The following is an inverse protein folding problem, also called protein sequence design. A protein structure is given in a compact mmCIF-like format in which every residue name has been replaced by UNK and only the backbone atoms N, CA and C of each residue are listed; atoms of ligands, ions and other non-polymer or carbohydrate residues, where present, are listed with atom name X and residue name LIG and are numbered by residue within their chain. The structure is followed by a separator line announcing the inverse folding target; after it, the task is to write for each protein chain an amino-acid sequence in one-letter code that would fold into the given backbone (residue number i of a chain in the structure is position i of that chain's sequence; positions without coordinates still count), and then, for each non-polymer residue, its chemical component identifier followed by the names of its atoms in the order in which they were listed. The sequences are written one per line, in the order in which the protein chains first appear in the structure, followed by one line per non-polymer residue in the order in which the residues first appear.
data_IF_560069673344
#
_entry.id   IF_560069673344
#
_cell.length_a   1.000
_cell.length_b   1.000
_cell.length_c   1.000
_cell.angle_alpha   90.00
_cell.angle_beta   90.00
_cell.angle_gamma   90.00
#
_symmetry.space_group_name_H-M   'P 1'
#
loop_
_entity.id
_entity.type
_entity.pdbx_description
1 polymer ?
#
# COMPACT_ATOMS: atom_id res chain seq x y z
N UNK A 1 22.97 57.83 -5.57
CA UNK A 1 22.32 57.38 -4.85
C UNK A 1 21.00 57.14 -5.57
N UNK A 2 20.87 55.79 -5.94
CA UNK A 2 20.55 54.57 -5.39
C UNK A 2 21.10 53.05 -6.52
N UNK A 3 21.70 52.43 -6.33
CA UNK A 3 22.36 51.25 -7.43
C UNK A 3 20.87 50.56 -7.70
N UNK A 4 20.67 50.13 -9.03
CA UNK A 4 19.66 49.28 -9.36
C UNK A 4 20.51 48.30 -10.22
N UNK A 5 20.81 46.96 -8.84
CA UNK A 5 20.89 45.61 -9.16
C UNK A 5 20.04 44.85 -10.29
N UNK A 6 20.40 45.07 -11.00
CA UNK A 6 19.62 43.49 -12.30
C UNK A 6 20.24 42.20 -11.91
N UNK A 7 19.53 41.73 -10.76
CA UNK A 7 19.57 40.34 -10.79
C UNK A 7 19.37 39.15 -11.99
N UNK A 8 20.50 39.02 -13.04
CA UNK A 8 19.60 37.39 -14.15
C UNK A 8 19.51 36.52 -13.72
N UNK A 9 18.41 36.13 -13.62
CA UNK A 9 17.88 35.18 -12.91
C UNK A 9 18.12 33.89 -14.04
N UNK A 10 19.02 33.34 -14.03
CA UNK A 10 19.54 31.81 -14.75
C UNK A 10 18.31 30.88 -14.57
N UNK A 11 17.50 30.95 -15.09
CA UNK A 11 16.44 29.69 -15.08
C UNK A 11 16.97 28.86 -16.33
N UNK A 12 18.23 27.73 -15.59
CA UNK A 12 18.69 26.56 -15.74
C UNK A 12 16.95 25.74 -15.75
N UNK A 13 16.29 25.75 -16.90
CA UNK A 13 14.95 24.69 -17.17
C UNK A 13 15.90 23.13 -17.54
N UNK A 14 16.16 22.49 -16.51
CA UNK A 14 16.37 21.28 -16.27
C UNK A 14 15.24 20.32 -17.40
N UNK A 15 15.25 20.73 -18.65
CA UNK A 15 14.59 19.82 -19.80
C UNK A 15 15.09 18.34 -19.20
N UNK A 16 14.48 17.13 -18.85
CA UNK A 16 14.94 15.82 -18.52
C UNK A 16 14.49 15.65 -19.73
N UNK A 17 15.20 15.65 -20.86
CA UNK A 17 15.05 14.73 -21.94
C UNK A 17 14.68 13.08 -21.29
N UNK A 18 13.58 12.96 -21.70
CA UNK A 18 13.36 11.44 -22.17
C UNK A 18 13.49 10.90 -23.01
N UNK A 19 14.44 9.97 -22.70
CA UNK A 19 15.27 9.25 -23.62
C UNK A 19 14.54 8.36 -24.45
N UNK A 20 13.82 8.15 -25.28
CA UNK A 20 12.87 7.04 -25.78
C UNK A 20 13.98 6.32 -26.07
N UNK A 21 14.12 5.61 -25.02
CA UNK A 21 15.24 4.28 -24.98
C UNK A 21 13.64 3.42 -25.35
N UNK A 22 14.36 2.46 -26.38
CA UNK A 22 14.41 1.23 -26.52
C UNK A 22 13.77 0.13 -25.28
N UNK A 23 12.56 -0.10 -24.79
CA UNK A 23 12.40 -1.22 -23.85
C UNK A 23 13.08 -2.85 -23.37
N UNK A 24 14.20 -2.74 -24.61
CA UNK A 24 14.56 -3.62 -25.06
C UNK A 24 15.88 -4.17 -24.50
N UNK A 25 16.91 -3.31 -23.62
CA UNK A 25 18.17 -3.37 -23.56
C UNK A 25 18.26 -3.24 -21.66
N UNK A 26 18.14 -4.10 -21.04
CA UNK A 26 18.54 -3.94 -19.51
C UNK A 26 19.98 -3.94 -19.09
N UNK A 27 20.33 -3.26 -18.28
CA UNK A 27 21.55 -2.20 -18.08
C UNK A 27 22.51 -4.04 -17.62
N UNK A 28 23.59 -4.15 -18.00
CA UNK A 28 24.78 -5.27 -17.64
C UNK A 28 25.21 -5.09 -16.20
N UNK A 29 24.69 -4.05 -15.15
CA UNK A 29 24.76 -4.42 -13.87
C UNK A 29 24.04 -3.49 -13.31
N UNK A 30 22.95 -3.82 -12.05
CA UNK A 30 22.37 -3.75 -11.35
C UNK A 30 22.60 -3.76 -9.53
N UNK A 31 22.79 -2.82 -8.71
CA UNK A 31 23.14 -2.80 -7.53
C UNK A 31 21.80 -1.98 -6.69
N UNK A 32 21.53 -2.57 -5.92
CA UNK A 32 20.53 -1.83 -5.00
C UNK A 32 20.72 -1.59 -3.70
N UNK A 33 21.23 -0.16 -3.64
CA UNK A 33 22.52 0.16 -2.35
C UNK A 33 21.36 0.60 -1.11
N UNK A 34 20.34 0.45 -1.64
CA UNK A 34 19.67 0.99 -0.68
C UNK A 34 18.55 0.24 0.53
N UNK A 35 18.40 -0.96 -0.14
CA UNK A 35 18.59 -2.12 0.81
C UNK A 35 18.63 -2.34 1.85
N UNK A 36 17.84 -2.08 3.03
CA UNK A 36 18.58 -2.48 4.27
C UNK A 36 18.66 -3.68 4.82
N UNK A 37 19.98 -3.61 5.79
CA UNK A 37 20.53 -5.11 5.93
C UNK A 37 19.67 -5.82 7.46
N UNK A 38 18.48 -6.32 7.58
CA UNK A 38 17.94 -7.06 8.84
C UNK A 38 18.37 -8.08 9.42
N UNK A 39 19.50 -8.26 10.58
CA UNK A 39 19.55 -9.16 10.97
C UNK A 39 18.75 -10.20 12.03
N UNK A 40 18.53 -11.47 11.18
CA UNK A 40 17.30 -12.28 11.53
C UNK A 40 17.41 -12.87 13.38
N UNK A 41 16.15 -12.51 13.60
CA UNK A 41 16.49 -13.42 15.31
C UNK A 41 15.68 -15.16 15.11
N UNK A 42 16.65 -16.12 15.53
CA UNK A 42 16.24 -17.30 15.38
C UNK A 42 16.27 -17.92 14.10
N UNK A 43 15.13 -18.18 13.78
CA UNK A 43 14.93 -18.90 12.27
C UNK A 43 14.06 -17.87 11.17
N UNK A 44 14.10 -16.63 11.61
CA UNK A 44 13.47 -15.52 11.11
C UNK A 44 14.00 -15.24 9.69
N UNK A 45 14.48 -16.05 9.20
CA UNK A 45 15.50 -16.25 7.88
C UNK A 45 13.82 -14.99 6.69
N UNK A 46 12.86 -15.70 6.84
CA UNK A 46 11.93 -15.17 5.77
C UNK A 46 11.38 -13.86 6.35
N UNK A 47 10.88 -13.61 7.53
CA UNK A 47 10.53 -12.62 7.83
C UNK A 47 11.47 -11.15 7.93
N UNK A 48 12.80 -11.64 7.90
CA UNK A 48 13.58 -10.59 7.74
C UNK A 48 14.09 -9.88 6.62
N UNK A 49 14.21 -11.53 5.59
CA UNK A 49 13.96 -10.90 4.49
C UNK A 49 13.05 -10.12 3.65
N UNK A 50 11.51 -10.60 4.19
CA UNK A 50 10.49 -9.56 3.90
C UNK A 50 10.54 -7.87 4.37
N UNK A 51 11.10 -8.40 5.85
CA UNK A 51 11.06 -6.78 6.33
C UNK A 51 12.30 -6.02 5.55
N UNK A 52 13.54 -6.31 4.84
CA UNK A 52 14.03 -6.08 4.06
C UNK A 52 13.61 -4.84 2.68
N UNK A 53 12.47 -6.28 1.75
CA UNK A 53 12.22 -6.04 0.79
C UNK A 53 10.91 -4.75 0.95
N UNK A 54 10.32 -4.41 2.56
CA UNK A 54 9.08 -3.91 2.57
C UNK A 54 9.45 -2.48 3.00
N UNK A 55 11.15 -2.31 3.83
CA UNK A 55 11.53 -1.05 3.86
C UNK A 55 12.77 -0.51 2.77
N UNK A 56 12.96 -1.50 2.10
CA UNK A 56 13.48 -0.72 0.71
C UNK A 56 12.34 -0.24 -0.09
N UNK A 57 10.72 -0.54 -0.03
CA UNK A 57 9.92 0.15 -1.01
C UNK A 57 9.14 1.05 0.29
N UNK A 58 9.53 1.50 1.32
CA UNK A 58 9.43 3.04 1.98
C UNK A 58 8.03 2.34 3.44
N UNK A 59 7.91 0.81 3.50
CA UNK A 59 7.06 0.38 4.47
C UNK A 59 7.64 0.42 5.90
N UNK A 60 7.65 0.95 6.48
CA UNK A 60 7.89 0.38 7.91
C UNK A 60 7.38 -0.44 8.35
N UNK A 61 8.06 -1.55 8.56
CA UNK A 61 7.76 -2.77 9.27
C UNK A 61 8.89 -3.46 9.86
N UNK A 62 9.19 -4.65 10.72
CA UNK A 62 9.89 -5.27 11.49
C UNK A 62 9.43 -6.79 10.91
N UNK A 63 10.31 -7.64 11.15
CA UNK A 63 10.23 -8.85 11.28
C UNK A 63 9.69 -9.22 12.36
N UNK A 64 9.29 -9.01 13.44
CA UNK A 64 8.02 -9.99 14.19
C UNK A 64 6.91 -9.38 13.85
N UNK A 65 6.84 -8.29 12.92
CA UNK A 65 5.18 -7.30 12.62
C UNK A 65 5.08 -9.17 11.56
N UNK A 66 6.08 -8.32 10.59
CA UNK A 66 5.95 -10.02 9.35
C UNK A 66 5.83 -11.25 9.67
N UNK A 67 6.16 -11.53 10.89
CA UNK A 67 6.49 -12.61 11.42
C UNK A 67 4.50 -12.58 12.03
N UNK A 68 4.13 -12.07 12.50
CA UNK A 68 2.88 -12.15 13.18
C UNK A 68 1.99 -12.17 11.71
N UNK A 69 2.01 -11.32 10.58
CA UNK A 69 1.25 -11.74 9.15
C UNK A 69 0.97 -12.65 8.75
N UNK A 70 2.49 -13.09 8.38
CA UNK A 70 2.69 -14.63 8.11
C UNK A 70 1.98 -16.01 8.79
N UNK A 71 2.05 -16.98 9.55
CA UNK A 71 1.34 -17.98 10.41
C UNK A 71 1.74 -17.91 12.07
N UNK A 72 1.21 -18.72 12.27
CA UNK A 72 1.46 -18.90 13.88
C UNK A 72 2.72 -19.94 14.06
N UNK A 73 3.00 -20.47 12.90
CA UNK A 73 4.38 -21.47 13.03
C UNK A 73 5.47 -20.25 12.57
N UNK A 74 5.15 -19.27 12.08
CA UNK A 74 6.18 -17.97 12.08
C UNK A 74 6.47 -16.77 13.01
N UNK A 75 5.53 -16.86 13.59
CA UNK A 75 5.33 -16.21 14.89
C UNK A 75 5.83 -17.07 16.46
N UNK A 76 5.81 -18.18 15.98
CA UNK A 76 6.31 -18.89 17.15
C UNK A 76 7.67 -19.42 16.70
N UNK A 77 8.05 -18.95 15.75
CA UNK A 77 9.73 -19.28 15.68
C UNK A 77 10.13 -21.14 14.76
N UNK A 78 9.11 -21.75 14.50
CA UNK A 78 8.96 -22.86 14.12
C UNK A 78 9.78 -23.10 12.86
N UNK A 79 9.96 -21.66 11.85
CA UNK A 79 10.57 -22.12 10.53
C UNK A 79 8.98 -21.47 9.68
N UNK A 80 9.46 -21.38 8.34
CA UNK A 80 8.59 -20.47 7.66
C UNK A 80 8.82 -21.06 6.15
N UNK A 81 7.76 -20.79 5.53
CA UNK A 81 7.74 -21.38 3.55
C UNK A 81 7.82 -19.96 3.33
N UNK A 82 7.92 -20.08 2.03
CA UNK A 82 8.08 -18.80 0.81
C UNK A 82 6.58 -18.26 0.51
N UNK A 83 5.18 -19.57 0.83
CA UNK A 83 4.01 -19.07 0.47
C UNK A 83 3.49 -18.06 2.02
N UNK A 84 4.19 -18.54 2.92
CA UNK A 84 3.56 -17.28 3.93
C UNK A 84 4.80 -16.31 4.20
N UNK A 85 5.87 -16.18 3.29
CA UNK A 85 5.88 -14.75 2.98
C UNK A 85 5.53 -13.95 1.94
N UNK A 86 4.49 -14.35 0.77
CA UNK A 86 3.71 -14.18 0.04
C UNK A 86 2.66 -13.38 0.90
N UNK A 87 1.99 -14.65 1.85
CA UNK A 87 0.87 -14.29 2.43
C UNK A 87 1.53 -12.93 3.16
N UNK A 88 1.82 -12.35 4.11
CA UNK A 88 2.27 -11.61 4.76
C UNK A 88 2.62 -10.53 3.92
N UNK A 89 2.99 -10.29 2.91
CA UNK A 89 3.32 -9.06 2.08
C UNK A 89 2.31 -8.98 1.05
N UNK A 90 1.27 -9.43 1.30
CA UNK A 90 -0.11 -9.76 0.48
C UNK A 90 -0.86 -8.17 1.63
N UNK A 91 -0.44 -8.88 3.08
CA UNK A 91 -1.04 -8.26 3.65
C UNK A 91 -0.68 -6.39 4.26
N UNK A 92 0.64 -6.83 3.70
CA UNK A 92 1.21 -5.29 3.72
C UNK A 92 0.87 -4.83 2.33
N UNK A 93 0.04 -4.99 1.46
CA UNK A 93 -0.55 -4.62 0.60
C UNK A 93 0.70 -4.78 -1.03
N UNK A 94 1.54 -5.86 -0.81
CA UNK A 94 2.31 -5.90 -2.30
C UNK A 94 1.31 -7.16 -2.86
N UNK A 95 1.60 -7.44 -3.81
CA UNK A 95 1.31 -8.11 -5.07
C UNK A 95 2.50 -9.18 -5.34
N UNK A 96 2.95 -9.94 -5.76
CA UNK A 96 3.57 -11.05 -6.28
C UNK A 96 3.38 -12.43 -6.68
N UNK A 97 4.11 -13.01 -7.25
CA UNK A 97 4.77 -14.35 -7.63
C UNK A 97 5.50 -15.46 -7.11
N UNK A 98 5.31 -16.83 -6.89
CA UNK A 98 6.08 -17.50 -6.86
C UNK A 98 6.94 -17.92 -8.30
N UNK A 99 8.18 -18.20 -8.26
CA UNK A 99 8.81 -18.52 -9.31
C UNK A 99 9.86 -19.97 -9.22
N UNK A 100 9.60 -21.04 -9.67
CA UNK A 100 10.40 -22.10 -9.52
C UNK A 100 10.88 -22.34 -10.82
N UNK A 101 12.07 -23.22 -10.61
CA UNK A 101 12.69 -23.77 -11.75
C UNK A 101 13.26 -25.27 -11.26
N UNK A 102 13.05 -26.09 -12.33
CA UNK A 102 13.51 -27.38 -12.15
C UNK A 102 15.34 -27.72 -12.60
N UNK A 103 16.17 -26.79 -13.02
CA UNK A 103 17.09 -27.18 -13.47
C UNK A 103 17.92 -25.46 -14.21
N UNK A 104 19.15 -26.14 -14.65
CA UNK A 104 20.13 -24.71 -14.93
C UNK A 104 19.38 -24.01 -16.39
N UNK A 105 18.78 -25.16 -17.18
CA UNK A 105 18.51 -24.43 -18.50
C UNK A 105 17.23 -23.68 -18.10
N UNK A 106 15.76 -24.12 -17.26
CA UNK A 106 14.87 -23.28 -16.94
C UNK A 106 15.46 -22.25 -16.34
N UNK A 107 15.98 -22.36 -15.19
CA UNK A 107 16.68 -20.71 -14.73
C UNK A 107 16.95 -20.13 -15.68
N UNK A 108 17.86 -20.41 -16.65
CA UNK A 108 18.75 -18.89 -17.76
C UNK A 108 17.29 -18.70 -18.67
N UNK A 109 16.69 -19.53 -18.98
CA UNK A 109 15.40 -19.08 -20.04
C UNK A 109 14.77 -18.20 -19.23
N UNK A 110 13.96 -18.94 -17.97
CA UNK A 110 12.62 -18.21 -17.23
C UNK A 110 13.12 -17.27 -16.20
N UNK A 111 13.93 -17.93 -15.38
CA UNK A 111 14.52 -16.93 -13.97
C UNK A 111 15.16 -16.31 -13.86
N UNK A 112 16.19 -16.09 -14.36
CA UNK A 112 16.90 -15.15 -14.80
C UNK A 112 16.86 -13.73 -15.46
N UNK A 113 15.68 -13.95 -16.42
CA UNK A 113 15.13 -12.87 -17.43
C UNK A 113 14.53 -12.20 -16.35
N UNK A 114 13.58 -12.76 -15.58
CA UNK A 114 12.66 -11.97 -14.18
C UNK A 114 13.61 -11.58 -13.32
N UNK A 115 14.22 -12.18 -12.91
CA UNK A 115 15.37 -11.50 -11.88
C UNK A 115 15.89 -10.46 -12.30
N UNK A 116 16.54 -10.04 -13.69
CA UNK A 116 16.77 -9.11 -14.01
C UNK A 116 16.10 -8.07 -14.39
N UNK A 117 15.14 -8.71 -14.77
CA UNK A 117 14.16 -7.30 -14.87
C UNK A 117 13.54 -6.79 -13.63
N UNK A 118 12.89 -7.75 -12.69
CA UNK A 118 12.14 -7.09 -11.63
C UNK A 118 13.58 -6.47 -11.03
N UNK A 119 14.76 -6.51 -10.72
CA UNK A 119 16.07 -5.49 -10.27
C UNK A 119 16.36 -4.86 -10.90
N UNK A 120 15.61 -4.34 -12.28
CA UNK A 120 15.89 -3.31 -12.89
C UNK A 120 14.84 -2.06 -12.71
N UNK A 121 13.88 -2.81 -12.44
CA UNK A 121 12.47 -1.99 -12.44
C UNK A 121 11.87 -2.10 -11.40
N UNK A 122 11.53 -2.84 -10.31
CA UNK A 122 10.78 -3.07 -9.29
C UNK A 122 11.09 -3.08 -8.24
N UNK A 123 12.26 -3.84 -7.84
CA UNK A 123 13.06 -3.61 -6.57
C UNK A 123 13.36 -5.00 -6.33
N UNK A 124 14.27 -5.43 -4.66
CA UNK A 124 14.53 -6.59 -4.37
C UNK A 124 13.83 -7.67 -4.20
N UNK A 125 14.64 -9.09 -4.31
CA UNK A 125 13.85 -10.45 -4.54
C UNK A 125 14.18 -11.19 -3.80
N UNK A 126 13.31 -12.40 -2.92
CA UNK A 126 13.35 -13.05 -2.23
C UNK A 126 13.57 -14.45 -2.94
N UNK A 127 14.85 -14.81 -2.36
CA UNK A 127 15.32 -16.60 -2.90
C UNK A 127 15.30 -17.37 -1.79
N UNK A 128 14.82 -18.46 -1.83
CA UNK A 128 14.75 -19.77 -1.31
C UNK A 128 15.87 -20.73 -1.44
N UNK A 129 17.01 -20.48 -0.53
CA UNK A 129 18.13 -22.02 -1.37
C UNK A 129 17.62 -23.00 -0.66
N UNK A 130 17.98 -24.31 -0.97
CA UNK A 130 17.75 -25.31 -0.50
C UNK A 130 18.86 -26.04 0.47
N UNK A 131 17.78 -27.09 1.24
CA UNK A 131 18.54 -27.72 2.38
C UNK A 131 20.43 -28.13 1.94
N UNK A 132 20.93 -27.75 2.81
CA UNK A 132 22.70 -28.44 2.85
C UNK A 132 23.39 -27.08 2.19
N UNK A 133 22.92 -25.90 1.72
CA UNK A 133 23.20 -25.03 0.80
C UNK A 133 23.78 -23.69 2.08
N UNK A 134 22.96 -23.98 3.77
CA UNK A 134 23.23 -22.64 4.47
C UNK A 134 22.94 -23.32 5.41
N UNK A 135 22.92 -24.80 5.64
CA UNK A 135 23.58 -25.87 6.81
C UNK A 135 22.04 -26.98 6.54
N UNK A 136 21.72 -27.45 7.95
CA UNK A 136 21.21 -28.64 6.87
C UNK A 136 19.44 -28.29 6.92
N UNK A 137 19.15 -27.42 7.23
CA UNK A 137 17.37 -26.52 6.44
C UNK A 137 17.68 -25.37 5.41
N UNK A 138 16.56 -25.22 4.62
CA UNK A 138 16.61 -24.13 3.72
C UNK A 138 16.53 -22.76 4.15
N UNK A 139 17.38 -21.77 3.40
CA UNK A 139 17.38 -20.86 3.99
C UNK A 139 17.13 -19.64 3.03
N UNK A 140 16.34 -18.86 3.42
CA UNK A 140 15.49 -17.13 2.91
C UNK A 140 16.82 -16.40 2.82
N UNK A 141 17.30 -15.56 1.27
CA UNK A 141 18.25 -14.41 1.11
C UNK A 141 17.32 -13.57 -0.08
N UNK A 142 17.71 -12.13 0.14
CA UNK A 142 17.06 -11.37 -0.60
C UNK A 142 18.28 -11.21 -2.06
N UNK A 143 17.91 -11.01 -3.12
CA UNK A 143 18.77 -10.98 -3.97
C UNK A 143 18.81 -9.01 -4.78
N UNK A 144 19.15 -8.62 -4.25
CA UNK A 144 20.11 -7.09 -4.33
C UNK A 144 20.45 -6.17 -4.92
N UNK A 145 20.88 -7.30 -6.58
CA UNK A 145 21.42 -7.16 -7.42
C UNK A 145 22.27 -7.78 -8.57
N UNK A 146 22.77 -7.69 -9.72
CA UNK A 146 23.48 -8.55 -11.00
C UNK A 146 24.27 -7.75 -11.50
N UNK A 147 25.43 -9.22 -11.84
CA UNK A 147 26.15 -8.66 -12.63
C UNK A 147 26.84 -9.33 -13.90
N UNK A 148 26.28 -8.92 -15.24
CA UNK A 148 26.35 -9.81 -16.56
C UNK A 148 27.41 -10.04 -16.87
N UNK A 149 28.49 -9.10 -17.11
CA UNK A 149 30.06 -9.23 -17.37
C UNK A 149 30.62 -10.73 -16.38
N UNK A 150 30.19 -10.74 -14.67
CA UNK A 150 30.46 -11.38 -13.95
C UNK A 150 30.10 -12.60 -14.07
N UNK A 151 28.27 -12.47 -14.39
CA UNK A 151 27.60 -13.52 -14.36
C UNK A 151 27.21 -13.93 -13.02
N UNK A 152 26.84 -13.12 -12.15
CA UNK A 152 27.35 -13.30 -10.41
C UNK A 152 25.46 -12.35 -9.79
N UNK A 153 25.22 -12.37 -8.73
CA UNK A 153 24.05 -11.99 -8.29
C UNK A 153 24.62 -11.30 -7.15
N UNK A 154 24.06 -10.49 -6.34
CA UNK A 154 24.18 -10.18 -5.22
C UNK A 154 23.24 -10.22 -4.09
N UNK A 155 23.72 -10.38 -3.01
CA UNK A 155 22.87 -10.93 -1.75
C UNK A 155 22.96 -10.21 -0.74
N UNK A 156 21.51 -10.20 0.22
CA UNK A 156 21.99 -10.22 1.87
C UNK A 156 21.16 -10.71 2.39
N UNK A 157 22.32 -11.68 3.22
CA UNK A 157 22.09 -12.77 4.36
C UNK A 157 21.35 -12.10 5.34
N UNK A 158 19.92 -12.59 5.63
CA UNK A 158 19.56 -12.30 7.04
C UNK A 158 20.36 -12.59 8.60
N UNK A 159 21.08 -13.46 8.11
CA UNK A 159 22.63 -13.63 8.94
C UNK A 159 23.29 -12.43 9.40
N UNK A 160 22.68 -11.30 8.39
CA UNK A 160 23.66 -9.92 8.51
C UNK A 160 25.04 -9.80 7.69
N UNK A 161 24.93 -10.71 6.54
CA UNK A 161 26.52 -10.83 5.29
C UNK A 161 25.54 -10.22 4.27
N UNK A 162 26.77 -9.82 3.34
CA UNK A 162 26.44 -9.48 2.07
C UNK A 162 27.32 -10.74 1.10
N UNK A 163 26.61 -11.43 0.35
CA UNK A 163 27.68 -12.17 -0.13
C UNK A 163 27.08 -12.12 -1.74
N UNK A 164 27.63 -12.94 -2.73
CA UNK A 164 28.09 -13.28 -4.24
C UNK A 164 27.83 -14.51 -4.65
N UNK A 165 27.00 -15.00 -5.68
CA UNK A 165 26.85 -16.28 -5.75
C UNK A 165 26.95 -16.33 -7.86
N UNK A 166 27.79 -17.51 -8.32
CA UNK A 166 27.60 -17.21 -9.76
C UNK A 166 26.12 -17.47 -10.36
N UNK A 167 25.53 -17.32 -11.40
CA UNK A 167 24.17 -17.51 -11.99
C UNK A 167 23.67 -19.12 -11.86
N UNK A 168 24.90 -19.71 -12.51
CA UNK A 168 25.35 -21.25 -11.84
C UNK A 168 25.17 -21.66 -10.84
N UNK A 169 25.54 -21.19 -9.97
CA UNK A 169 25.52 -21.70 -8.21
C UNK A 169 24.20 -21.27 -7.66
N UNK A 170 23.58 -20.21 -8.01
CA UNK A 170 22.03 -19.33 -7.95
C UNK A 170 21.16 -21.01 -9.10
N UNK A 171 21.38 -20.97 -10.11
CA UNK A 171 20.24 -22.18 -10.43
C UNK A 171 20.32 -23.45 -9.97
N UNK A 172 21.60 -24.02 -9.22
CA UNK A 172 21.63 -25.19 -8.96
C UNK A 172 21.14 -25.19 -7.37
N UNK A 173 21.65 -24.15 -6.60
CA UNK A 173 21.58 -24.46 -4.90
C UNK A 173 20.02 -23.49 -4.84
N UNK A 174 19.47 -22.41 -5.58
CA UNK A 174 18.11 -22.42 -5.61
C UNK A 174 16.58 -23.57 -5.48
N UNK A 175 16.29 -23.21 -4.60
CA UNK A 175 14.53 -23.42 -4.70
C UNK A 175 13.70 -22.58 -5.38
N UNK A 176 13.65 -21.73 -5.55
CA UNK A 176 12.46 -20.66 -5.90
C UNK A 176 12.79 -19.26 -5.66
N UNK A 177 12.40 -18.28 -6.38
CA UNK A 177 12.34 -17.13 -5.69
C UNK A 177 10.65 -16.01 -5.89
N UNK A 178 10.37 -15.17 -5.17
CA UNK A 178 9.46 -14.48 -4.70
C UNK A 178 9.36 -13.29 -5.30
N UNK A 179 8.97 -12.75 -6.51
CA UNK A 179 8.63 -11.51 -6.83
C UNK A 179 7.65 -11.04 -6.37
N UNK A 180 8.35 -9.77 -6.07
CA UNK A 180 7.08 -8.72 -5.33
C UNK A 180 6.49 -7.55 -6.00
N UNK A 181 5.72 -6.88 -6.03
CA UNK A 181 5.37 -5.87 -6.37
C UNK A 181 4.86 -4.85 -5.50
N UNK A 182 6.09 -3.43 -4.91
CA UNK A 182 5.20 -2.62 -4.22
C UNK A 182 3.75 -2.33 -4.51
N UNK A 183 2.91 -2.37 -3.88
CA UNK A 183 1.94 -1.49 -3.39
C UNK A 183 2.22 -0.60 -4.64
N UNK A 184 0.92 -0.63 -5.01
CA UNK A 184 0.46 0.86 -5.90
C UNK A 184 0.73 2.12 -4.91
N UNK A 185 1.30 3.46 -5.49
CA UNK A 185 1.18 4.72 -4.28
C UNK A 185 -0.46 4.61 -4.15
N UNK A 186 -0.38 4.53 -2.74
CA UNK A 186 -2.18 4.74 -2.49
C UNK A 186 -2.97 6.19 -3.06
N UNK A 187 -3.58 6.09 -4.05
CA UNK A 187 -3.97 7.19 -4.78
C UNK A 187 -4.30 8.68 -3.74
N UNK A 188 -3.92 9.80 -4.16
CA UNK A 188 -3.93 10.73 -3.42
C UNK A 188 -4.79 11.53 -3.76
N UNK A 189 -5.85 12.04 -3.64
CA UNK A 189 -6.57 13.32 -3.81
C UNK A 189 -5.95 14.70 -4.41
N UNK A 190 -5.51 14.82 -5.89
CA UNK A 190 -5.39 15.81 -6.53
C UNK A 190 -5.89 17.21 -6.23
N UNK A 191 -5.41 18.37 -5.78
CA UNK A 191 -6.27 19.80 -6.21
C UNK A 191 -6.92 19.95 -7.15
N UNK A 192 -6.74 19.42 -7.91
CA UNK A 192 -8.01 19.23 -9.05
C UNK A 192 -9.38 18.51 -8.52
N UNK A 193 -8.99 17.42 -8.33
CA UNK A 193 -9.73 16.40 -7.59
C UNK A 193 -10.17 17.09 -6.71
N UNK A 194 -10.15 18.12 -5.58
CA UNK A 194 -10.53 18.77 -4.50
C UNK A 194 -11.68 19.75 -5.15
N UNK A 195 -11.24 20.49 -5.93
CA UNK A 195 -11.39 21.87 -6.62
C UNK A 195 -13.29 20.88 -7.24
N UNK A 196 -13.19 19.90 -8.06
CA UNK A 196 -14.10 19.50 -8.43
C UNK A 196 -14.91 19.30 -7.63
N UNK A 197 -14.77 18.56 -6.56
CA UNK A 197 -16.03 17.80 -5.43
C UNK A 197 -16.60 19.04 -4.82
N UNK A 198 -15.61 20.31 -4.04
CA UNK A 198 -16.33 21.52 -3.87
C UNK A 198 -16.80 22.10 -4.58
N UNK A 199 -16.68 21.89 -6.18
CA UNK A 199 -17.96 22.41 -6.75
C UNK A 199 -18.91 21.69 -6.88
N UNK A 200 -19.25 20.21 -6.90
CA UNK A 200 -20.13 19.65 -6.73
C UNK A 200 -21.09 19.70 -5.39
N UNK A 201 -20.09 19.67 -4.48
CA UNK A 201 -20.87 19.54 -2.87
C UNK A 201 -20.59 20.82 -2.55
N UNK A 202 -20.94 21.81 -2.52
CA UNK A 202 -20.60 23.26 -1.68
C UNK A 202 -20.64 23.19 -0.22
N UNK A 203 -21.87 22.53 0.23
CA UNK A 203 -22.31 22.28 1.40
C UNK A 203 -22.90 21.39 1.99
N UNK A 204 -23.22 20.79 2.92
CA UNK A 204 -24.64 20.02 3.43
C UNK A 204 -25.47 20.49 3.50
N UNK A 205 -26.50 19.98 2.82
CA UNK A 205 -27.70 20.02 1.99
C UNK A 205 -28.88 19.01 2.40
N UNK A 206 -28.52 18.12 3.58
CA UNK A 206 -29.15 16.46 3.78
C UNK A 206 -28.33 15.33 4.18
N UNK A 207 -29.04 14.34 4.25
CA UNK A 207 -28.78 13.28 4.64
C UNK A 207 -27.21 12.27 3.48
N UNK A 208 -26.37 11.18 4.23
CA UNK A 208 -25.58 11.05 3.78
C UNK A 208 -25.83 10.63 2.17
N UNK A 209 -27.29 9.88 1.97
CA UNK A 209 -27.83 9.53 0.67
C UNK A 209 -28.09 10.64 -0.26
N UNK A 210 -28.80 11.71 -0.17
CA UNK A 210 -28.14 12.63 -0.79
C UNK A 210 -27.12 13.25 -1.77
N UNK A 211 -26.17 12.85 -0.60
CA UNK A 211 -24.56 13.41 -1.44
C UNK A 211 -24.43 12.48 -2.53
N UNK A 212 -24.43 10.97 -2.22
CA UNK A 212 -24.30 9.86 -3.53
C UNK A 212 -25.22 9.92 -4.53
N UNK A 213 -26.92 11.04 -4.48
CA UNK A 213 -27.63 11.24 -5.66
C UNK A 213 -26.92 12.17 -6.34
N UNK A 214 -26.11 13.44 -5.58
CA UNK A 214 -25.36 14.22 -6.27
C UNK A 214 -24.21 14.10 -6.94
N UNK A 215 -23.24 13.11 -6.55
CA UNK A 215 -22.04 12.93 -6.88
C UNK A 215 -22.81 12.07 -8.34
N UNK A 216 -23.55 11.26 -8.15
CA UNK A 216 -24.01 10.61 -9.60
C UNK A 216 -24.53 11.76 -10.64
N UNK A 217 -25.70 12.60 -10.30
CA UNK A 217 -26.34 13.39 -11.10
C UNK A 217 -24.34 14.26 -11.56
N UNK A 218 -23.45 14.55 -10.78
CA UNK A 218 -22.36 15.45 -11.23
C UNK A 218 -21.31 14.53 -12.24
N UNK A 219 -22.02 12.85 -12.47
CA UNK A 219 -21.19 12.21 -13.17
C UNK A 219 -19.75 11.78 -12.41
N UNK A 220 -19.45 12.10 -11.40
CA UNK A 220 -18.39 11.95 -10.24
C UNK A 220 -18.02 10.18 -10.18
N UNK A 221 -17.33 9.98 -10.39
CA UNK A 221 -17.26 8.20 -10.16
C UNK A 221 -17.04 8.39 -8.59
N UNK A 222 -17.67 7.34 -8.13
CA UNK A 222 -18.18 7.14 -6.28
C UNK A 222 -18.27 5.39 -6.07
N UNK A 223 -18.63 5.15 -5.10
CA UNK A 223 -18.80 3.71 -4.82
C UNK A 223 -19.48 4.26 -3.55
N UNK A 224 -21.13 3.73 -3.09
CA UNK A 224 -21.41 3.82 -1.84
C UNK A 224 -20.93 2.49 -1.21
N UNK A 225 -20.55 2.72 0.01
CA UNK A 225 -20.19 1.16 0.83
C UNK A 225 -20.68 1.11 1.72
N UNK A 226 -21.51 0.08 2.26
CA UNK A 226 -21.83 -0.56 3.48
C UNK A 226 -21.15 -0.89 4.36
N UNK A 227 -20.37 -0.46 5.17
CA UNK A 227 -19.24 -1.15 6.08
C UNK A 227 -19.88 -1.67 7.23
N UNK A 228 -20.85 -2.12 7.46
CA UNK A 228 -21.78 -2.76 8.80
C UNK A 228 -21.81 -4.23 8.00
N UNK A 229 -22.02 -5.35 9.19
CA UNK A 229 -22.39 -6.41 9.01
C UNK A 229 -24.20 -6.62 8.70
N UNK A 230 -24.59 -7.25 7.99
CA UNK A 230 -26.37 -7.30 8.08
C UNK A 230 -26.99 -7.88 8.84
N UNK A 231 -26.40 -8.63 10.01
CA UNK A 231 -27.11 -9.30 11.07
C UNK A 231 -27.21 -8.28 12.62
N UNK A 232 -26.82 -6.92 11.88
CA UNK A 232 -27.06 -6.32 13.32
C UNK A 232 -26.92 -4.43 13.27
N UNK A 233 -28.40 -4.53 12.18
CA UNK A 233 -28.92 -2.77 11.36
C UNK A 233 -29.50 -2.29 12.71
N UNK A 234 -30.32 -3.36 13.50
CA UNK A 234 -31.52 -3.41 14.65
C UNK A 234 -31.27 -2.70 15.85
N UNK A 235 -29.40 -2.62 16.18
CA UNK A 235 -28.71 -2.35 17.10
C UNK A 235 -27.83 -1.31 17.04
N UNK A 236 -27.94 0.09 18.12
CA UNK A 236 -27.43 1.18 17.52
C UNK A 236 -25.72 1.28 17.99
N UNK A 237 -25.56 0.19 19.17
CA UNK A 237 -24.32 -0.24 20.30
C UNK A 237 -23.33 -0.97 19.06
N UNK A 238 -24.30 -1.95 18.78
CA UNK A 238 -23.04 -2.98 17.96
C UNK A 238 -22.71 -2.11 17.02
N UNK A 239 -23.02 -0.81 16.14
CA UNK A 239 -22.96 -0.23 15.01
C UNK A 239 -21.82 0.59 15.74
N UNK A 240 -21.75 1.31 16.77
CA UNK A 240 -20.85 2.03 17.16
C UNK A 240 -19.59 1.19 17.71
N UNK A 241 -19.79 0.02 18.08
CA UNK A 241 -18.45 -0.71 18.75
C UNK A 241 -17.70 -1.46 17.22
N UNK A 242 -18.87 -2.01 16.26
CA UNK A 242 -18.54 -2.20 14.83
C UNK A 242 -17.33 -0.85 14.11
N UNK A 243 -17.80 0.73 14.35
CA UNK A 243 -16.83 1.43 13.80
C UNK A 243 -15.69 1.51 14.77
N UNK A 244 -15.61 1.44 15.80
CA UNK A 244 -14.38 1.72 17.30
C UNK A 244 -13.59 0.45 16.45
N UNK A 245 -14.47 -0.83 16.66
CA UNK A 245 -13.23 -1.85 16.66
C UNK A 245 -12.75 -2.53 14.96
N UNK A 246 -13.31 -2.18 14.30
CA UNK A 246 -13.60 -2.64 12.89
C UNK A 246 -13.08 -1.21 12.13
N UNK A 247 -13.50 -0.36 12.23
CA UNK A 247 -13.99 0.83 11.42
C UNK A 247 -12.32 1.19 11.26
N UNK A 248 -11.28 1.77 11.90
CA UNK A 248 -9.92 1.75 11.36
C UNK A 248 -9.49 0.76 10.39
N UNK A 249 -9.51 -0.23 10.09
CA UNK A 249 -9.21 -1.32 9.06
C UNK A 249 -10.10 -0.65 7.94
N UNK A 250 -10.79 -1.06 8.30
CA UNK A 250 -12.05 -0.53 6.91
C UNK A 250 -11.96 0.19 6.18
N UNK A 251 -11.33 2.01 7.02
CA UNK A 251 -10.82 3.04 6.86
C UNK A 251 -9.49 2.78 5.84
N UNK A 252 -8.53 2.38 6.50
CA UNK A 252 -6.98 2.08 6.03
C UNK A 252 -7.28 0.99 4.68
N UNK A 253 -7.88 0.59 4.60
CA UNK A 253 -8.39 -0.54 3.16
C UNK A 253 -9.09 0.50 2.18
N UNK A 254 -9.95 1.42 2.69
CA UNK A 254 -10.26 2.26 1.70
C UNK A 254 -9.92 3.50 0.78
N UNK A 255 -8.91 3.67 1.77
CA UNK A 255 -7.46 4.58 1.41
C UNK A 255 -6.53 3.63 0.79
N UNK A 256 -6.62 2.95 0.37
CA UNK A 256 -5.57 1.91 -0.64
C UNK A 256 -6.29 1.83 -1.76
N UNK A 257 -7.85 2.07 -2.30
CA UNK A 257 -8.33 2.15 -3.33
C UNK A 257 -8.61 3.53 -3.70
N UNK A 258 -9.18 4.24 -2.82
CA UNK A 258 -9.69 5.76 -3.05
C UNK A 258 -8.66 7.00 -2.61
N UNK A 259 -8.67 8.19 -3.62
CA UNK A 259 -7.68 8.90 -3.35
C UNK A 259 -8.52 9.81 -2.22
N UNK A 260 -9.72 9.33 -2.11
CA UNK A 260 -11.14 10.64 -0.99
C UNK A 260 -11.82 9.62 -1.02
N UNK A 261 -12.24 9.64 0.52
CA UNK A 261 -13.80 9.18 1.45
C UNK A 261 -14.58 10.28 1.61
N UNK A 262 -15.77 9.88 1.44
CA UNK A 262 -16.86 10.95 2.89
C UNK A 262 -17.35 9.81 3.52
N UNK A 263 -17.10 10.19 4.79
CA UNK A 263 -17.99 9.75 5.62
C UNK A 263 -19.12 10.41 6.50
N UNK A 264 -20.13 10.26 7.23
CA UNK A 264 -20.74 11.52 7.94
C UNK A 264 -20.20 11.79 9.37
N UNK A 265 -20.39 12.38 9.13
CA UNK A 265 -20.52 13.37 10.97
C UNK A 265 -21.98 12.62 11.65
N UNK A 266 -22.15 12.35 12.32
CA UNK A 266 -23.44 11.27 13.08
C UNK A 266 -23.46 11.60 14.34
N UNK A 267 -23.68 12.58 14.84
CA UNK A 267 -24.19 12.69 16.53
C UNK A 267 -25.58 12.18 16.99
N UNK A 268 -25.75 11.04 17.80
CA UNK A 268 -26.68 10.51 18.01
C UNK A 268 -27.63 9.65 16.38
N UNK A 269 -27.10 8.96 15.51
CA UNK A 269 -27.31 8.79 14.31
C UNK A 269 -27.64 9.85 12.87
N UNK A 270 -28.27 10.70 13.54
CA UNK A 270 -28.51 11.52 12.57
C UNK A 270 -26.96 12.68 12.11
N UNK A 271 -27.04 12.63 10.57
CA UNK A 271 -25.79 12.97 9.56
C UNK A 271 -26.08 14.57 9.72
N UNK A 272 -25.38 15.30 10.63
CA UNK A 272 -25.17 16.57 10.71
C UNK A 272 -24.21 17.31 9.85
N UNK A 273 -23.28 16.94 9.22
CA UNK A 273 -22.13 17.01 8.48
C UNK A 273 -21.36 15.95 7.78
N UNK A 274 -21.15 16.42 6.65
CA UNK A 274 -19.57 15.64 5.49
C UNK A 274 -18.70 15.72 6.24
N UNK A 275 -18.02 14.10 6.57
CA UNK A 275 -16.48 14.38 6.48
C UNK A 275 -15.61 14.67 5.11
N UNK A 276 -15.27 15.03 4.26
CA UNK A 276 -14.08 14.58 3.13
C UNK A 276 -13.42 14.59 3.96
N UNK A 277 -12.58 13.36 3.50
CA UNK A 277 -11.02 12.99 3.99
C UNK A 277 -10.07 12.29 3.14
N UNK A 278 -8.83 12.48 2.76
CA UNK A 278 -7.79 12.52 1.85
C UNK A 278 -6.82 12.32 3.02
N UNK A 279 -5.47 11.36 2.37
CA UNK A 279 -3.88 11.36 2.83
C UNK A 279 -3.55 12.75 2.84
N UNK A 280 -3.22 12.94 3.59
CA UNK A 280 -1.68 13.90 3.12
C UNK A 280 -0.99 13.51 2.01
N UNK A 281 -0.39 14.66 1.69
CA UNK A 281 0.71 14.26 0.48
C UNK A 281 2.08 13.79 1.24
N UNK A 282 2.21 14.22 2.23
CA UNK A 282 4.23 14.01 2.78
C UNK A 282 3.33 12.13 3.69
N UNK A 283 1.97 11.66 3.53
CA UNK A 283 1.45 10.32 3.92
C UNK A 283 1.58 10.38 5.47
N UNK A 284 1.62 9.26 6.17
CA UNK A 284 1.92 9.01 7.66
C UNK A 284 0.15 8.53 8.14
N UNK A 285 -0.06 8.56 9.43
CA UNK A 285 -0.74 7.90 10.15
C UNK A 285 -1.78 8.99 10.69
N UNK A 286 -1.74 9.91 9.93
CA UNK A 286 -2.97 11.04 10.49
C UNK A 286 -4.05 11.65 8.78
N UNK A 287 -4.64 11.84 9.01
CA UNK A 287 -5.68 12.11 7.43
C UNK A 287 -6.08 14.03 7.85
N UNK A 288 -6.05 14.46 6.38
CA UNK A 288 -6.37 15.67 6.12
C UNK A 288 -8.09 15.42 5.84
N UNK A 289 -8.86 16.06 7.11
CA UNK A 289 -10.39 16.63 7.11
C UNK A 289 -10.89 17.83 6.56
N UNK A 290 -11.43 17.49 5.49
CA UNK A 290 -12.72 18.86 5.62
C UNK A 290 -14.15 18.65 6.07
N UNK A 291 -14.56 19.41 7.02
CA UNK A 291 -15.75 18.93 7.63
C UNK A 291 -16.70 19.90 6.57
N UNK A 292 -17.72 19.86 5.86
CA UNK A 292 -18.58 20.60 5.18
C UNK A 292 -19.84 20.11 5.90
N UNK A 293 -20.32 21.39 6.79
CA UNK A 293 -21.58 21.68 7.03
C UNK A 293 -22.68 22.71 6.24
N UNK A 294 -23.93 23.18 6.86
CA UNK A 294 -24.51 24.41 5.78
C UNK A 294 -24.02 25.54 5.71
N UNK A 295 -22.71 25.74 6.24
CA UNK A 295 -22.05 27.58 5.74
C UNK A 295 -21.17 26.75 4.89
N UNK A 296 -20.94 25.31 4.32
CA UNK A 296 -19.80 24.98 3.44
C UNK A 296 -18.91 24.59 4.06
N UNK A 297 -18.05 24.42 2.86
CA UNK A 297 -16.47 23.80 3.75
C UNK A 297 -15.62 24.56 5.14
N UNK A 298 -15.24 23.97 5.82
CA UNK A 298 -14.41 24.03 7.00
C UNK A 298 -12.79 24.22 6.51
N UNK A 299 -11.90 24.73 7.04
CA UNK A 299 -10.22 24.47 6.79
C UNK A 299 -10.30 22.99 7.31
N UNK A 300 -9.12 22.60 6.28
CA UNK A 300 -8.68 21.17 6.72
C UNK A 300 -7.76 20.74 8.40
N UNK A 301 -8.17 19.85 8.95
CA UNK A 301 -7.61 19.61 10.03
C UNK A 301 -7.16 17.79 9.93
N UNK A 302 -5.90 17.90 10.61
CA UNK A 302 -5.03 16.59 11.01
C UNK A 302 -5.93 15.20 11.78
N UNK A 303 -6.88 14.49 11.54
CA UNK A 303 -7.34 13.65 12.20
C UNK A 303 -6.65 12.30 12.23
N UNK A 304 -6.61 11.15 13.42
CA UNK A 304 -6.07 9.55 13.42
C UNK A 304 -7.63 9.10 12.85
N UNK A 305 -7.44 7.76 12.35
CA UNK A 305 -8.99 7.15 11.66
C UNK A 305 -9.73 6.62 13.16
N UNK A 306 -8.92 6.60 14.52
CA UNK A 306 -9.93 6.42 15.67
C UNK A 306 -10.56 7.67 15.93
N UNK A 307 -10.26 8.44 15.23
CA UNK A 307 -11.04 10.06 15.49
C UNK A 307 -12.25 10.08 14.60
N UNK A 308 -11.99 9.10 13.69
CA UNK A 308 -13.42 9.76 12.16
C UNK A 308 -14.22 8.44 12.40
N UNK A 309 -14.04 7.48 13.19
CA UNK A 309 -14.85 6.24 13.78
C UNK A 309 -15.73 6.51 14.69
N UNK A 310 -15.58 7.48 15.66
CA UNK A 310 -16.50 8.05 17.05
C UNK A 310 -17.90 8.14 16.77
N UNK A 311 -18.41 8.95 15.31
CA UNK A 311 -19.45 9.45 15.01
C UNK A 311 -19.65 9.40 13.65
N UNK A 312 -19.26 7.87 13.05
CA UNK A 312 -19.66 7.57 12.10
C UNK A 312 -20.71 6.46 11.72
N UNK A 313 -21.33 5.71 12.85
CA UNK A 313 -22.72 5.20 13.19
C UNK A 313 -23.51 5.87 12.75
N UNK A 314 -24.36 5.76 11.84
CA UNK A 314 -25.67 6.46 11.12
C UNK A 314 -27.18 5.85 11.41
N UNK A 315 -28.19 6.26 11.31
CA UNK A 315 -29.05 5.99 11.81
C UNK A 315 -29.85 6.17 10.12
N UNK A 316 -30.70 5.37 9.61
CA UNK A 316 -31.19 5.55 8.30
C UNK A 316 -32.68 4.89 8.42
N UNK A 317 -33.59 5.93 8.25
CA UNK A 317 -34.91 5.29 7.88
C UNK A 317 -35.18 4.53 6.50
N UNK A 318 -35.61 3.26 6.89
CA UNK A 318 -36.26 2.24 5.92
C UNK A 318 -37.86 2.91 5.36
N UNK A 319 -38.10 2.86 3.96
CA UNK A 319 -39.13 3.35 3.57
C UNK A 319 -40.49 2.66 4.44
N UNK A 320 -41.45 2.88 4.97
CA UNK A 320 -42.43 2.55 5.19
C UNK A 320 -42.41 1.13 6.84
N UNK A 321 -41.29 1.76 7.22
CA UNK A 321 -40.96 1.20 8.50
C UNK A 321 -40.86 2.27 9.59
N UNK A 322 -41.38 2.68 10.63
CA UNK A 322 -40.40 3.58 12.00
C UNK A 322 -39.08 2.87 12.70
N UNK A 323 -38.86 2.24 11.84
CA UNK A 323 -37.66 1.72 12.75
C UNK A 323 -36.55 1.97 12.08
N UNK A 324 -35.48 2.17 12.92
CA UNK A 324 -34.43 2.53 12.22
C UNK A 324 -33.23 1.81 12.37
N UNK A 325 -32.67 1.76 10.72
CA UNK A 325 -31.20 1.94 10.49
C UNK A 325 -30.03 1.85 11.19
N UNK A 326 -29.23 0.92 11.41
CA UNK A 326 -27.74 1.73 11.86
C UNK A 326 -26.58 0.72 10.75
N UNK A 327 -25.82 1.89 10.36
CA UNK A 327 -24.81 1.48 9.62
C UNK A 327 -24.08 2.49 9.38
N UNK A 328 -23.18 1.68 8.69
CA UNK A 328 -21.39 2.63 8.58
C UNK A 328 -21.33 2.94 7.17
N UNK A 329 -22.06 3.78 6.50
CA UNK A 329 -21.84 4.48 5.30
C UNK A 329 -21.05 5.15 4.73
N UNK A 330 -20.13 4.48 3.61
CA UNK A 330 -18.88 5.38 3.43
C UNK A 330 -19.18 5.69 1.67
N UNK A 331 -19.03 6.83 1.59
CA UNK A 331 -18.48 6.83 -0.23
C UNK A 331 -16.90 6.53 -0.50
N UNK A 332 -16.63 6.10 -1.31
CA UNK A 332 -15.27 5.95 -2.29
C UNK A 332 -15.27 6.59 -3.18
N UNK A 333 -14.64 7.83 -3.14
CA UNK A 333 -14.12 8.56 -4.79
C UNK A 333 -13.21 8.08 -5.23
N UNK A 334 -13.60 7.45 -6.94
CA UNK A 334 -12.43 6.92 -7.46
C UNK A 334 -12.21 8.10 -8.16
N UNK A 335 -10.33 8.11 -9.13
CA UNK A 335 -10.33 8.77 -9.92
C UNK A 335 -11.00 8.37 -11.16
N UNK A 336 -11.12 9.66 -12.71
CA UNK A 336 -11.92 8.92 -13.34
C UNK A 336 -11.17 7.80 -14.27
N UNK A 337 -11.91 7.07 -14.45
CA UNK A 337 -11.68 5.82 -15.40
C UNK A 337 -10.08 6.39 -16.45
N UNK A 338 -9.31 6.31 -16.67
CA UNK A 338 -8.55 6.42 -17.75
C UNK A 338 -8.76 5.63 -19.29
N UNK A 339 -9.41 6.85 -19.63
CA UNK A 339 -9.68 6.37 -21.25
C UNK A 339 -8.98 5.54 -21.72
#
# INVERSE_FOLDING_TARGET
MKHFNRILLLLLSATCAYATGNDNELPDRVELKKVPMIRQKGNYCVPASAAMIAQFHGIKTDQDQVAELSSAMSANNQGTYPSDMLLAMQKLGFSGETLRWEGSADFYQHALPEIRKSLAHTGPIYISFRPNVFGSMGHGCVIVGYNDRHKELKFHNPWGQVFEKSYQQTAQEGYGIVLIEAPAEAPSASEDLIQKIQSIVPQFDGNFLMLQQRLARANQAHELVWCSRRDARDNARFARDTARDDGRMILELAFERAPAVFIPLSQSGDTQAYLFVTRPPEGGARFLVRKIDERGWQPAQLMTLGSLTRNWATAFQQNGHDEKIWELPMIELHPAPSL
#
